data_IF_374860677128
#
_entry.id   IF_374860677128
#
_cell.length_a   1.000
_cell.length_b   1.000
_cell.length_c   1.000
_cell.angle_alpha   90.00
_cell.angle_beta   90.00
_cell.angle_gamma   90.00
#
_symmetry.space_group_name_H-M   'P 1'
#
loop_
_entity.id
_entity.type
_entity.pdbx_description
1 polymer ?
#
# COMPACT_ATOMS: atom_id res chain seq x y z
N UNK A 1 -26.09 -16.85 6.21
CA UNK A 1 -24.99 -15.69 5.82
C UNK A 1 -25.24 -15.28 5.18
N UNK A 2 -26.08 -15.01 3.83
CA UNK A 2 -26.23 -13.97 2.54
C UNK A 2 -27.27 -12.90 2.72
N UNK A 3 -27.78 -12.93 3.86
CA UNK A 3 -28.60 -12.07 4.08
C UNK A 3 -28.96 -11.16 4.57
N UNK A 4 -28.00 -10.84 5.85
CA UNK A 4 -27.53 -9.95 6.91
C UNK A 4 -26.43 -8.69 6.43
N UNK A 5 -25.86 -9.02 5.31
CA UNK A 5 -25.17 -8.60 4.73
C UNK A 5 -25.99 -7.64 3.49
N UNK A 6 -26.94 -7.41 3.44
CA UNK A 6 -27.42 -6.51 2.27
C UNK A 6 -28.51 -5.20 2.93
N UNK A 7 -28.66 -5.36 4.49
CA UNK A 7 -29.86 -4.53 5.02
C UNK A 7 -29.11 -3.78 6.11
N UNK A 8 -27.88 -3.62 6.07
CA UNK A 8 -27.09 -2.32 7.15
C UNK A 8 -27.63 -0.92 6.33
N UNK A 9 -27.97 0.14 7.17
CA UNK A 9 -28.48 1.37 6.78
C UNK A 9 -27.42 1.85 6.19
N UNK A 10 -26.86 3.17 5.11
CA UNK A 10 -26.53 3.82 4.65
C UNK A 10 -25.43 4.70 5.91
N UNK A 11 -26.26 5.12 6.80
CA UNK A 11 -25.50 5.68 8.09
C UNK A 11 -24.39 4.83 8.69
N UNK A 12 -24.65 3.69 8.96
CA UNK A 12 -23.75 2.54 9.37
C UNK A 12 -22.96 1.90 8.35
N UNK A 13 -22.84 1.67 7.45
CA UNK A 13 -21.64 2.02 6.07
C UNK A 13 -20.66 3.23 6.13
N UNK A 14 -21.10 4.19 6.25
CA UNK A 14 -20.17 5.36 6.32
C UNK A 14 -19.83 5.71 7.62
N UNK A 15 -20.67 5.32 8.96
CA UNK A 15 -19.54 5.02 10.43
C UNK A 15 -18.80 4.29 10.14
N UNK A 16 -18.65 3.02 9.50
CA UNK A 16 -17.81 1.96 9.46
C UNK A 16 -16.54 2.49 8.62
N UNK A 17 -16.97 3.23 7.29
CA UNK A 17 -15.65 3.50 6.65
C UNK A 17 -15.41 4.99 7.53
N UNK A 18 -15.33 5.97 7.79
CA UNK A 18 -14.90 6.76 8.84
C UNK A 18 -14.19 6.17 9.84
N UNK A 19 -14.49 5.04 10.51
CA UNK A 19 -13.77 4.19 11.25
C UNK A 19 -12.07 3.60 10.43
N UNK A 20 -12.32 2.86 9.81
CA UNK A 20 -11.52 2.58 8.79
C UNK A 20 -10.62 3.76 8.38
N UNK A 21 -10.72 4.96 8.40
CA UNK A 21 -10.03 6.22 7.93
C UNK A 21 -9.63 6.68 9.49
N UNK A 22 -10.07 6.79 10.23
CA UNK A 22 -9.55 7.27 11.72
C UNK A 22 -7.96 6.40 11.90
N UNK A 23 -8.28 5.12 11.45
CA UNK A 23 -7.21 4.22 12.04
C UNK A 23 -6.17 4.47 10.77
N UNK A 24 -6.15 4.38 9.20
CA UNK A 24 -5.54 4.41 8.35
C UNK A 24 -4.57 5.80 8.58
N UNK A 25 -5.46 6.95 9.10
CA UNK A 25 -5.27 8.56 9.36
C UNK A 25 -3.78 8.59 10.25
N UNK A 26 -4.21 7.86 11.80
CA UNK A 26 -3.17 7.61 12.87
C UNK A 26 -1.58 7.10 12.26
N UNK A 27 -1.48 6.73 10.76
CA UNK A 27 -0.67 6.43 10.50
C UNK A 27 0.25 7.91 9.09
N UNK A 28 -0.35 8.68 9.40
CA UNK A 28 0.53 10.31 8.69
C UNK A 28 1.34 10.79 9.92
N UNK A 29 2.26 11.35 9.08
CA UNK A 29 3.71 11.78 9.48
C UNK A 29 4.64 10.32 10.28
N UNK A 30 4.65 9.12 9.72
CA UNK A 30 5.25 8.19 9.80
C UNK A 30 5.49 6.99 8.99
N UNK A 31 6.65 6.38 9.32
CA UNK A 31 7.02 5.26 8.68
C UNK A 31 5.85 3.59 8.88
N UNK A 32 5.38 3.18 7.96
CA UNK A 32 4.94 1.40 8.00
C UNK A 32 6.64 0.82 7.61
N UNK A 33 6.77 -0.87 8.46
CA UNK A 33 8.13 -0.90 8.01
C UNK A 33 7.46 -2.58 7.62
N UNK A 34 7.93 -3.04 6.41
CA UNK A 34 7.88 -4.05 6.40
C UNK A 34 8.84 -5.44 6.68
N UNK A 35 8.98 -5.89 7.51
CA UNK A 35 9.89 -7.30 8.37
C UNK A 35 9.58 -8.79 7.66
N UNK A 36 10.59 -9.11 8.19
CA UNK A 36 10.76 -10.58 7.68
C UNK A 36 10.46 -11.33 9.09
N UNK A 37 11.13 -10.92 10.09
CA UNK A 37 11.10 -11.52 11.42
C UNK A 37 10.71 -10.77 12.50
N UNK A 38 10.20 -11.01 13.69
CA UNK A 38 10.17 -10.99 14.99
C UNK A 38 10.72 -9.82 15.57
N UNK A 39 12.05 -9.95 15.21
CA UNK A 39 13.66 -9.44 15.55
C UNK A 39 13.25 -7.98 14.43
N UNK A 40 12.97 -7.68 13.90
CA UNK A 40 12.59 -6.72 12.51
C UNK A 40 11.62 -6.18 13.07
N UNK A 41 10.33 -6.66 13.45
CA UNK A 41 9.43 -5.63 13.93
C UNK A 41 9.42 -5.02 15.07
N UNK A 42 10.00 -5.43 15.78
CA UNK A 42 10.52 -4.72 17.15
C UNK A 42 11.59 -3.89 17.03
N UNK A 43 12.43 -3.76 16.49
CA UNK A 43 13.35 -2.59 15.98
C UNK A 43 12.71 -1.86 15.28
N UNK A 44 11.77 -1.89 13.81
CA UNK A 44 10.75 -0.94 13.63
C UNK A 44 9.69 -0.20 14.80
N UNK A 45 9.73 -0.83 15.57
CA UNK A 45 8.50 -0.46 16.87
C UNK A 45 9.30 0.38 17.67
N UNK A 46 10.52 -0.01 17.79
CA UNK A 46 11.31 0.92 18.96
C UNK A 46 12.11 2.49 17.91
N UNK A 47 12.58 2.62 16.65
CA UNK A 47 12.35 3.73 15.89
C UNK A 47 11.18 4.01 15.59
N UNK A 48 10.13 4.18 16.09
CA UNK A 48 8.49 4.32 15.92
C UNK A 48 7.78 4.85 14.95
N UNK A 49 8.05 3.13 14.15
CA UNK A 49 7.19 2.86 13.13
C UNK A 49 5.71 2.99 13.34
N UNK A 50 4.97 3.06 12.66
CA UNK A 50 3.35 3.45 13.02
C UNK A 50 2.52 1.95 12.87
N UNK A 51 3.44 0.89 12.13
CA UNK A 51 2.65 -0.40 11.88
C UNK A 51 3.95 -1.22 11.39
N UNK A 52 3.96 -2.55 11.05
CA UNK A 52 4.29 -3.78 10.46
C UNK A 52 3.55 -4.25 9.67
N UNK A 53 4.70 -4.81 8.59
CA UNK A 53 4.01 -5.54 7.37
C UNK A 53 4.93 -6.77 7.21
N UNK A 54 4.03 -8.02 8.34
CA UNK A 54 5.28 -9.33 7.87
C UNK A 54 5.15 -9.87 6.55
N UNK A 55 6.40 -10.05 6.34
CA UNK A 55 6.46 -11.09 4.79
C UNK A 55 7.34 -12.27 5.08
N UNK A 56 6.56 -13.35 4.28
CA UNK A 56 7.52 -14.19 4.15
C UNK A 56 8.79 -14.29 3.47
N UNK A 57 10.04 -14.96 4.36
CA UNK A 57 11.27 -15.29 3.64
C UNK A 57 11.43 -15.57 2.64
N UNK A 58 10.79 -17.13 2.56
CA UNK A 58 10.54 -18.41 2.07
C UNK A 58 9.80 -18.25 0.54
N UNK A 59 9.06 -17.02 0.36
CA UNK A 59 9.04 -16.73 -0.88
C UNK A 59 10.01 -16.27 -2.20
N UNK A 60 10.91 -15.40 -1.54
CA UNK A 60 12.43 -15.02 -2.48
C UNK A 60 12.70 -16.70 -3.02
N UNK A 61 12.50 -16.97 -2.34
CA UNK A 61 13.08 -19.25 -2.34
C UNK A 61 12.52 -19.62 -3.17
N UNK A 62 10.98 -19.76 -3.21
CA UNK A 62 10.35 -20.51 -3.54
C UNK A 62 10.31 -19.85 -5.22
N UNK A 63 9.97 -18.58 -5.41
CA UNK A 63 9.89 -17.99 -7.08
C UNK A 63 10.93 -18.40 -7.65
N UNK A 64 12.65 -18.62 -7.25
CA UNK A 64 13.41 -19.15 -7.43
C UNK A 64 13.00 -20.50 -8.39
N UNK A 65 12.58 -21.19 -7.62
CA UNK A 65 12.32 -22.81 -7.61
C UNK A 65 11.09 -23.33 -8.18
N UNK A 66 10.01 -22.23 -7.93
CA UNK A 66 8.17 -22.75 -8.56
C UNK A 66 7.83 -22.26 -9.82
N UNK A 67 8.93 -20.85 -10.09
CA UNK A 67 8.68 -19.92 -10.83
C UNK A 67 7.26 -19.12 -10.38
N UNK A 68 7.03 -18.16 -11.52
CA UNK A 68 5.90 -16.82 -11.17
C UNK A 68 4.80 -17.52 -11.06
N UNK A 69 4.22 -17.47 -9.76
CA UNK A 69 2.90 -18.32 -9.02
C UNK A 69 2.80 -18.55 -7.86
N UNK A 70 4.02 -18.60 -7.13
CA UNK A 70 4.12 -18.89 -5.72
C UNK A 70 4.01 -17.93 -4.95
N UNK A 71 4.04 -16.86 -5.32
CA UNK A 71 3.58 -15.80 -4.56
C UNK A 71 2.49 -15.85 -3.87
N UNK A 72 2.03 -15.83 -2.36
CA UNK A 72 0.58 -16.22 -2.24
C UNK A 72 0.37 -15.36 -0.65
N UNK A 73 -0.33 -15.04 0.00
CA UNK A 73 -0.57 -14.34 1.28
C UNK A 73 0.74 -14.48 1.90
N UNK A 74 0.50 -13.37 3.42
CA UNK A 74 1.58 -14.02 4.02
C UNK A 74 0.79 -14.99 5.40
N UNK A 75 1.44 -15.83 5.49
CA UNK A 75 1.42 -16.86 6.19
C UNK A 75 0.79 -16.76 7.57
N UNK A 76 -0.11 -17.01 8.22
CA UNK A 76 -0.74 -16.41 9.47
C UNK A 76 -0.06 -16.96 10.90
N UNK A 77 1.27 -17.82 10.95
CA UNK A 77 1.80 -17.93 11.89
C UNK A 77 3.09 -16.95 11.77
N UNK A 78 3.69 -16.41 10.76
CA UNK A 78 4.18 -15.10 10.27
C UNK A 78 3.73 -13.93 11.10
N UNK A 79 2.60 -13.67 10.88
CA UNK A 79 1.61 -12.44 11.33
C UNK A 79 1.74 -12.95 13.21
N UNK A 80 1.09 -14.03 13.42
CA UNK A 80 0.84 -14.28 15.04
C UNK A 80 2.37 -14.34 15.76
N UNK A 81 3.77 -14.60 14.99
CA UNK A 81 4.39 -14.01 15.67
C UNK A 81 4.93 -12.95 16.07
N UNK A 82 4.72 -12.05 14.97
CA UNK A 82 4.84 -10.94 14.99
C UNK A 82 3.94 -10.39 16.20
N UNK A 83 2.83 -10.19 15.87
CA UNK A 83 2.10 -9.85 16.56
C UNK A 83 2.12 -9.97 18.24
N UNK A 84 2.71 -10.82 18.36
CA UNK A 84 3.12 -11.78 20.01
C UNK A 84 4.37 -11.01 20.61
N UNK A 85 4.82 -9.76 20.07
CA UNK A 85 6.39 -9.24 19.91
C UNK A 85 6.27 -7.49 19.85
N UNK A 86 5.29 -7.12 19.13
CA UNK A 86 5.21 -5.87 18.83
C UNK A 86 3.94 -5.33 19.43
N UNK A 87 3.65 -3.75 19.95
CA UNK A 87 2.45 -3.41 20.37
C UNK A 87 1.87 -2.30 19.02
N UNK A 88 2.42 -2.35 18.43
CA UNK A 88 2.14 -1.47 17.36
C UNK A 88 1.17 -2.10 16.58
N UNK A 89 0.67 -1.80 15.37
CA UNK A 89 -0.30 -2.25 14.35
C UNK A 89 0.53 -3.33 12.64
N UNK A 90 -0.38 -4.78 13.26
CA UNK A 90 0.42 -5.74 12.47
C UNK A 90 -0.75 -5.34 10.96
N UNK A 91 -0.08 -5.69 10.05
CA UNK A 91 -0.87 -5.17 8.76
C UNK A 91 -0.77 -6.40 7.80
N UNK A 92 -1.66 -7.12 7.72
CA UNK A 92 -1.76 -8.63 6.87
C UNK A 92 -1.86 -8.41 4.97
N UNK A 93 -0.65 -8.81 4.52
CA UNK A 93 -0.79 -9.00 3.19
C UNK A 93 -1.56 -9.84 2.96
N UNK A 94 -2.14 -9.35 1.29
CA UNK A 94 -3.22 -10.55 0.54
C UNK A 94 -2.94 -10.39 -1.00
N UNK A 95 -3.20 -11.10 -1.87
CA UNK A 95 -2.92 -11.22 -3.00
C UNK A 95 -3.94 -9.78 -3.84
N UNK A 96 -3.95 -9.45 -4.69
CA UNK A 96 -4.60 -8.87 -5.32
C UNK A 96 -6.31 -9.59 -5.66
N UNK A 97 -7.27 -8.80 -5.55
CA UNK A 97 -8.82 -9.64 -5.87
C UNK A 97 -8.82 -11.34 -5.16
N UNK A 98 -7.95 -11.45 -4.27
CA UNK A 98 -8.39 -12.71 -3.54
C UNK A 98 -9.01 -12.73 -1.59
N UNK A 99 -10.70 -12.52 -1.92
CA UNK A 99 -11.17 -12.19 -1.13
C UNK A 99 -11.27 -13.36 0.28
N UNK A 100 -10.59 -14.41 -0.34
CA UNK A 100 -10.74 -15.11 1.25
C UNK A 100 -9.50 -15.17 2.07
N UNK A 101 -8.17 -14.81 1.11
CA UNK A 101 -7.25 -14.32 2.15
C UNK A 101 -7.72 -13.31 3.06
N UNK A 102 -8.41 -12.39 2.32
CA UNK A 102 -8.39 -10.92 3.35
C UNK A 102 -9.61 -11.42 4.50
N UNK A 103 -10.63 -12.53 3.96
CA UNK A 103 -11.61 -12.48 5.21
C UNK A 103 -10.62 -13.83 6.03
N UNK A 104 -9.79 -14.50 5.92
CA UNK A 104 -8.75 -15.06 6.77
C UNK A 104 -7.64 -14.15 7.30
N UNK A 105 -6.99 -12.69 7.08
CA UNK A 105 -6.91 -11.71 7.85
C UNK A 105 -8.00 -11.25 8.31
N UNK A 106 -8.76 -10.73 8.14
CA UNK A 106 -9.33 -10.15 8.64
C UNK A 106 -10.52 -11.01 10.06
N UNK A 107 -10.45 -12.13 10.22
CA UNK A 107 -10.56 -13.23 11.27
C UNK A 107 -9.07 -13.44 12.27
N UNK A 108 -8.21 -13.19 11.62
CA UNK A 108 -6.74 -13.40 12.07
C UNK A 108 -6.62 -11.89 13.23
N UNK A 109 -7.69 -11.04 12.94
CA UNK A 109 -7.61 -9.84 14.22
C UNK A 109 -6.23 -9.11 13.41
N UNK A 110 -6.19 -9.06 12.32
CA UNK A 110 -4.67 -7.85 12.03
C UNK A 110 -5.27 -6.79 11.36
N UNK A 111 -4.74 -5.45 11.79
CA UNK A 111 -5.32 -4.03 12.03
C UNK A 111 -5.33 -3.34 10.80
N UNK A 112 -4.89 -3.58 9.25
CA UNK A 112 -5.23 -3.63 8.43
C UNK A 112 -4.58 -4.45 6.81
N UNK A 113 -5.56 -4.15 6.06
CA UNK A 113 -4.88 -5.61 4.97
C UNK A 113 -4.46 -4.50 3.80
N UNK A 114 -3.28 -5.16 3.39
CA UNK A 114 -2.56 -4.84 2.41
C UNK A 114 -2.96 -5.92 1.10
N UNK A 115 -3.62 -4.91 0.22
CA UNK A 115 -4.03 -5.55 -1.17
C UNK A 115 -3.04 -5.38 -2.04
N UNK A 116 -2.20 -5.98 -2.18
CA UNK A 116 -0.74 -6.31 -2.78
C UNK A 116 -0.80 -6.98 -4.33
N UNK A 117 -0.83 -5.66 -5.22
CA UNK A 117 -0.68 -5.93 -6.87
C UNK A 117 0.39 -6.77 -7.62
N UNK A 118 1.18 -7.03 -7.03
CA UNK A 118 2.27 -8.14 -7.51
C UNK A 118 2.29 -9.36 -7.03
N UNK A 119 1.07 -9.57 -6.52
CA UNK A 119 1.35 -11.46 -5.72
C UNK A 119 0.35 -11.39 -6.67
N UNK A 120 0.28 -12.56 -7.74
CA UNK A 120 -0.26 -13.05 -8.73
C UNK A 120 -2.00 -12.69 -8.63
N UNK A 121 -2.03 -11.42 -9.23
CA UNK A 121 -3.74 -11.61 -8.93
C UNK A 121 -4.73 -12.57 -9.40
N UNK A 122 -5.80 -12.51 -8.53
CA UNK A 122 -6.76 -13.66 -9.53
C UNK A 122 -8.16 -12.51 -9.79
N UNK A 123 -7.90 -13.22 -11.17
CA UNK A 123 -9.48 -12.68 -11.98
C UNK A 123 -10.62 -13.33 -11.41
N UNK A 124 -11.34 -12.50 -10.55
CA UNK A 124 -12.39 -12.64 -9.79
C UNK A 124 -13.41 -11.42 -10.52
N UNK A 125 -14.57 -11.73 -10.46
CA UNK A 125 -15.56 -10.15 -10.72
C UNK A 125 -16.61 -10.44 -9.81
N UNK A 126 -16.48 -9.21 -8.56
CA UNK A 126 -17.47 -9.37 -7.64
C UNK A 126 -18.88 -8.89 -8.15
N UNK A 127 -19.77 -9.52 -8.32
CA UNK A 127 -21.27 -9.27 -8.51
C UNK A 127 -22.30 -8.69 -7.58
N UNK A 128 -22.51 -7.48 -7.59
CA UNK A 128 -23.32 -6.83 -6.03
C UNK A 128 -24.34 -7.29 -5.86
N UNK A 129 -25.18 -7.66 -7.22
CA UNK A 129 -26.31 -8.55 -7.05
C UNK A 129 -26.67 -9.49 -6.82
N UNK A 130 -25.88 -10.63 -6.71
CA UNK A 130 -26.09 -11.77 -5.84
C UNK A 130 -24.25 -12.05 -4.93
N UNK A 131 -23.80 -11.06 -4.68
CA UNK A 131 -23.12 -10.52 -3.75
C UNK A 131 -21.72 -11.95 -3.83
N UNK A 132 -21.44 -12.44 -4.92
CA UNK A 132 -20.78 -13.45 -5.11
C UNK A 132 -19.38 -13.15 -6.03
N UNK A 133 -18.24 -13.56 -5.66
CA UNK A 133 -17.37 -13.45 -6.85
C UNK A 133 -16.65 -14.91 -7.93
N UNK A 134 -17.17 -14.36 -9.06
CA UNK A 134 -16.55 -14.87 -10.33
C UNK A 134 -15.30 -15.16 -10.48
N UNK A 135 -14.54 -16.24 -10.79
CA UNK A 135 -13.59 -16.82 -11.28
C UNK A 135 -13.70 -16.47 -12.97
N UNK A 136 -12.98 -15.72 -13.53
CA UNK A 136 -12.57 -15.85 -15.27
C UNK A 136 -11.76 -16.89 -15.46
N UNK A 137 -12.12 -17.54 -16.36
CA UNK A 137 -11.07 -18.41 -17.30
C UNK A 137 -11.21 -17.44 -18.35
N UNK A 138 -9.99 -16.45 -18.85
CA UNK A 138 -9.98 -15.47 -19.95
C UNK A 138 -9.30 -16.54 -20.99
N UNK A 139 -9.67 -16.66 -22.19
CA UNK A 139 -9.38 -17.36 -23.37
C UNK A 139 -10.05 -18.02 -23.68
N UNK A 140 -9.99 -18.51 -25.21
CA UNK A 140 -11.01 -19.91 -26.46
C UNK A 140 -9.73 -21.19 -25.72
N UNK A 141 -8.45 -20.91 -25.40
CA UNK A 141 -7.69 -21.97 -24.62
C UNK A 141 -7.47 -22.45 -23.39
N UNK A 142 -8.41 -21.77 -22.38
CA UNK A 142 -7.86 -22.30 -20.79
C UNK A 142 -6.60 -21.46 -20.53
N UNK A 143 -5.88 -20.74 -21.03
CA UNK A 143 -4.88 -20.14 -20.67
C UNK A 143 -5.07 -18.89 -19.76
N UNK A 144 -4.46 -19.23 -18.44
CA UNK A 144 -4.42 -17.97 -17.74
C UNK A 144 -3.55 -16.70 -18.72
N UNK A 145 -4.61 -15.71 -19.78
CA UNK A 145 -3.78 -14.98 -20.56
C UNK A 145 -3.64 -13.53 -19.47
N UNK A 146 -2.39 -12.79 -19.81
CA UNK A 146 -2.57 -11.71 -19.31
C UNK A 146 -2.93 -10.53 -20.20
N UNK A 147 -4.36 -10.48 -19.91
CA UNK A 147 -5.25 -10.10 -20.94
C UNK A 147 -4.96 -8.18 -21.15
N UNK A 148 -4.63 -7.67 -21.74
CA UNK A 148 -4.02 -6.10 -21.35
C UNK A 148 -4.79 -5.11 -21.53
N UNK A 149 -6.09 -5.89 -21.11
CA UNK A 149 -7.16 -4.40 -20.73
C UNK A 149 -8.59 -5.34 -19.81
N UNK A 150 -7.90 -5.92 -19.65
CA UNK A 150 -8.72 -6.62 -18.19
C UNK A 150 -8.73 -5.68 -17.03
N UNK A 151 -9.78 -4.97 -16.47
CA UNK A 151 -9.83 -4.60 -15.00
C UNK A 151 -9.25 -5.18 -14.30
N UNK A 152 -8.39 -5.37 -13.62
CA UNK A 152 -7.54 -6.09 -12.48
C UNK A 152 -8.85 -6.36 -11.52
N UNK A 153 -8.96 -7.78 -11.16
CA UNK A 153 -10.06 -7.39 -10.58
C UNK A 153 -9.42 -7.00 -9.06
N UNK A 154 -10.17 -6.48 -8.03
CA UNK A 154 -9.87 -5.78 -6.58
C UNK A 154 -10.68 -6.17 -5.98
N UNK A 155 -10.44 -6.27 -4.82
CA UNK A 155 -11.48 -6.79 -3.70
C UNK A 155 -12.33 -5.75 -3.33
N UNK A 156 -13.71 -5.79 -3.10
CA UNK A 156 -15.09 -4.90 -3.26
C UNK A 156 -14.60 -4.69 -1.50
N UNK A 157 -14.44 -4.23 -0.74
CA UNK A 157 -13.86 -3.36 0.65
C UNK A 157 -14.79 -3.17 1.79
N UNK A 158 -16.10 -2.10 1.00
CA UNK A 158 -16.85 -2.39 2.11
C UNK A 158 -17.66 -2.97 2.94
N UNK A 159 -17.60 -4.31 2.73
CA UNK A 159 -18.21 -5.19 3.71
C UNK A 159 -17.03 -5.70 5.11
N UNK A 160 -15.81 -5.22 4.61
CA UNK A 160 -14.49 -5.62 5.57
C UNK A 160 -15.06 -4.74 6.86
N UNK A 161 -14.36 -5.13 8.39
CA UNK A 161 -14.70 -3.96 9.66
C UNK A 161 -13.27 -3.47 9.06
N UNK A 162 -12.14 -3.85 8.95
CA UNK A 162 -10.77 -3.85 8.92
C UNK A 162 -10.30 -2.71 7.42
N UNK A 163 -9.43 -1.77 7.48
CA UNK A 163 -9.25 -0.93 6.47
C UNK A 163 -7.87 -1.74 5.39
N UNK A 164 -8.55 -1.17 4.10
CA UNK A 164 -7.58 -1.79 3.16
C UNK A 164 -6.43 -0.80 2.88
N UNK A 165 -5.17 -0.81 2.38
CA UNK A 165 -3.93 -0.04 1.67
C UNK A 165 -4.31 -0.75 0.56
N UNK A 166 -4.21 0.26 -0.63
CA UNK A 166 -4.08 -0.43 -1.66
C UNK A 166 -2.94 0.40 -2.77
N UNK A 167 -2.04 -0.48 -3.44
CA UNK A 167 -1.39 0.28 -4.47
C UNK A 167 -1.96 0.68 -5.58
N UNK A 168 -1.14 1.94 -5.89
CA UNK A 168 -2.16 3.08 -7.26
C UNK A 168 -0.88 3.63 -8.09
N UNK A 169 -0.84 3.28 -9.53
CA UNK A 169 0.54 3.52 -10.30
C UNK A 169 0.03 5.16 -10.42
N UNK A 170 -1.46 5.74 -10.84
CA UNK A 170 -1.88 6.91 -11.01
C UNK A 170 -2.56 7.17 -10.68
N UNK A 171 -3.50 8.57 -10.71
CA UNK A 171 -4.56 9.09 -9.91
C UNK A 171 -5.61 8.53 -10.50
N UNK A 172 -5.98 7.62 -11.68
CA UNK A 172 -7.31 6.89 -11.65
C UNK A 172 -7.16 5.88 -11.40
N UNK A 173 -6.32 4.93 -10.84
CA UNK A 173 -5.93 4.39 -10.22
C UNK A 173 -6.51 3.94 -8.80
N UNK A 174 -5.87 5.21 -8.30
CA UNK A 174 -6.29 5.38 -6.80
C UNK A 174 -7.87 6.20 -6.07
N UNK A 175 -8.04 6.78 -7.31
CA UNK A 175 -9.49 6.94 -7.27
C UNK A 175 -10.32 6.00 -6.84
N UNK A 176 -10.01 4.70 -8.24
CA UNK A 176 -10.81 3.43 -8.25
C UNK A 176 -10.58 2.65 -6.96
N UNK A 177 -9.41 2.93 -6.60
CA UNK A 177 -9.08 2.08 -5.23
C UNK A 177 -10.06 2.55 -3.85
N UNK A 178 -10.24 4.41 -4.15
CA UNK A 178 -10.56 4.78 -2.71
C UNK A 178 -12.22 4.64 -3.35
N UNK A 179 -12.90 4.06 -4.42
CA UNK A 179 -13.96 4.24 -4.81
C UNK A 179 -14.59 2.73 -4.18
N UNK A 180 -13.65 1.91 -4.31
CA UNK A 180 -13.50 0.11 -3.60
C UNK A 180 -13.80 0.35 -2.74
N UNK A 181 -13.16 1.69 -1.23
CA UNK A 181 -13.78 0.91 -0.07
C UNK A 181 -12.14 1.09 0.52
N UNK A 182 -10.95 1.44 -0.09
CA UNK A 182 -9.52 1.94 0.67
C UNK A 182 -9.76 3.51 1.33
N UNK A 183 -9.29 2.97 2.27
CA UNK A 183 -8.83 3.65 3.33
C UNK A 183 -7.37 4.40 3.03
N UNK A 184 -6.24 3.78 3.05
CA UNK A 184 -5.19 4.11 2.42
C UNK A 184 -4.60 3.96 1.62
N UNK A 185 -4.00 4.84 0.15
CA UNK A 185 -3.74 4.35 -0.80
C UNK A 185 -2.29 4.65 -0.69
N UNK A 186 -1.17 3.93 -1.62
CA UNK A 186 0.30 4.32 -1.92
C UNK A 186 0.85 3.75 -3.26
N UNK A 187 2.08 4.81 -3.43
CA UNK A 187 2.22 4.02 -4.67
C UNK A 187 2.69 2.87 -5.15
N UNK A 188 2.41 2.04 -6.27
CA UNK A 188 2.02 0.43 -6.64
C UNK A 188 3.46 0.34 -6.85
N UNK A 189 3.96 -0.76 -6.84
CA UNK A 189 5.12 -1.71 -6.24
C UNK A 189 5.42 -2.46 -7.72
N UNK A 190 6.79 -1.96 -8.24
CA UNK A 190 7.08 -2.20 -9.84
C UNK A 190 7.54 -3.42 -9.77
N UNK A 191 7.04 -4.29 -10.87
CA UNK A 191 7.48 -5.71 -11.13
C UNK A 191 9.46 -5.91 -11.03
N UNK A 192 9.59 -4.46 -11.54
CA UNK A 192 11.17 -4.19 -11.17
C UNK A 192 11.65 -3.63 -10.02
N UNK A 193 11.16 -4.14 -9.13
CA UNK A 193 11.51 -3.22 -7.57
C UNK A 193 12.96 -4.44 -7.01
N UNK A 194 13.39 -5.25 -7.51
CA UNK A 194 14.71 -5.80 -7.62
C UNK A 194 15.66 -4.82 -8.19
N UNK A 195 15.19 -3.89 -9.09
CA UNK A 195 16.77 -3.08 -10.18
C UNK A 195 16.66 -1.86 -8.89
N UNK A 196 15.89 -1.87 -7.60
CA UNK A 196 16.95 -0.72 -7.04
C UNK A 196 16.36 0.65 -7.24
N UNK A 197 15.52 0.71 -8.20
CA UNK A 197 15.08 2.38 -8.83
C UNK A 197 14.06 2.81 -8.02
N UNK A 198 14.61 3.93 -6.87
CA UNK A 198 13.17 4.88 -6.31
C UNK A 198 12.58 5.63 -7.21
N UNK A 199 13.40 5.77 -8.59
CA UNK A 199 13.22 7.31 -9.72
C UNK A 199 11.56 7.03 -10.13
N UNK A 200 10.99 5.39 -10.45
CA UNK A 200 9.93 5.29 -10.53
C UNK A 200 8.87 5.02 -9.38
N UNK A 201 8.96 5.50 -8.23
CA UNK A 201 8.46 5.72 -6.94
C UNK A 201 7.99 7.04 -7.26
N UNK A 202 9.62 8.28 -7.18
CA UNK A 202 9.17 9.41 -7.56
C UNK A 202 8.12 9.89 -8.75
N UNK A 203 8.80 9.34 -9.79
CA UNK A 203 7.29 9.14 -11.12
C UNK A 203 5.63 8.93 -10.81
N UNK A 204 5.87 8.34 -10.18
CA UNK A 204 3.96 7.90 -9.79
C UNK A 204 3.89 8.87 -8.96
N UNK A 205 4.41 9.26 -7.80
CA UNK A 205 4.32 10.61 -6.87
C UNK A 205 3.79 11.93 -7.71
N UNK A 206 4.82 11.84 -8.22
CA UNK A 206 4.60 13.04 -9.32
C UNK A 206 3.43 12.92 -10.12
N UNK A 207 3.54 12.12 -10.91
CA UNK A 207 2.08 11.97 -11.96
C UNK A 207 0.57 12.11 -11.03
N UNK A 208 0.81 11.68 -9.84
CA UNK A 208 -0.72 11.55 -8.87
C UNK A 208 -0.77 13.40 -8.60
N UNK A 209 0.08 13.94 -8.54
CA UNK A 209 0.54 15.42 -8.15
C UNK A 209 0.05 16.43 -9.02
N UNK A 210 0.33 15.88 -10.54
CA UNK A 210 0.10 16.55 -11.57
C UNK A 210 -1.41 16.56 -11.85
N UNK A 211 -2.13 15.26 -11.86
CA UNK A 211 -3.45 15.09 -12.04
C UNK A 211 -4.38 15.68 -11.05
N UNK A 212 -3.88 15.81 -9.73
CA UNK A 212 -4.85 16.11 -8.64
C UNK A 212 -4.60 17.85 -9.18
N UNK A 213 -3.46 18.19 -9.63
CA UNK A 213 -3.43 19.63 -9.93
C UNK A 213 -4.34 20.27 -11.16
N UNK A 214 -4.28 19.12 -11.88
CA UNK A 214 -5.05 19.22 -13.11
C UNK A 214 -6.57 19.20 -12.76
N UNK A 215 -7.18 18.61 -11.50
CA UNK A 215 -8.93 18.32 -11.28
C UNK A 215 -8.60 19.65 -10.29
N UNK A 216 -7.83 20.21 -9.89
CA UNK A 216 -7.82 21.30 -8.84
C UNK A 216 -8.21 22.60 -9.79
N UNK A 217 -7.62 22.84 -10.84
CA UNK A 217 -7.76 23.72 -11.41
C UNK A 217 -8.61 23.46 -12.93
N UNK A 218 -9.29 22.73 -13.19
CA UNK A 218 -10.41 22.31 -14.24
C UNK A 218 -11.52 23.10 -13.50
N UNK A 219 -12.05 23.41 -14.57
CA UNK A 219 -13.95 23.95 -14.73
C UNK A 219 -14.87 22.18 -14.57
N UNK A 220 -15.89 22.71 -13.96
CA UNK A 220 -16.86 21.30 -13.70
C UNK A 220 -17.53 20.90 -15.17
N UNK A 221 -17.00 20.86 -16.60
CA UNK A 221 -16.79 20.18 -17.70
C UNK A 221 -15.75 19.16 -17.76
N UNK A 222 -14.49 19.81 -17.35
CA UNK A 222 -13.29 18.79 -17.46
C UNK A 222 -13.52 18.05 -16.24
N UNK A 223 -14.22 18.06 -14.62
CA UNK A 223 -14.37 17.25 -14.00
C UNK A 223 -15.30 16.29 -14.46
N UNK A 224 -16.21 16.07 -15.31
CA UNK A 224 -17.15 15.17 -15.75
C UNK A 224 -16.55 14.53 -16.93
N UNK A 225 -15.33 15.37 -17.59
CA UNK A 225 -14.41 14.62 -18.73
C UNK A 225 -13.82 13.30 -17.31
N UNK A 226 -13.22 13.83 -16.62
CA UNK A 226 -12.28 12.96 -16.11
C UNK A 226 -13.00 11.89 -15.08
N UNK A 227 -13.78 12.52 -14.56
CA UNK A 227 -15.12 11.26 -13.90
C UNK A 227 -14.99 10.05 -14.93
N UNK A 228 -15.65 10.51 -16.24
CA UNK A 228 -15.72 9.53 -17.27
C UNK A 228 -14.71 8.74 -17.55
N UNK A 229 -13.62 9.57 -17.72
CA UNK A 229 -12.39 8.89 -17.96
C UNK A 229 -11.21 7.72 -16.62
N UNK A 230 -11.58 8.29 -16.06
CA UNK A 230 -11.17 7.37 -14.79
C UNK A 230 -12.14 6.40 -14.14
N UNK A 231 -13.15 6.36 -14.98
CA UNK A 231 -14.65 5.87 -14.17
C UNK A 231 -14.82 5.48 -12.84
N UNK A 232 -15.20 7.01 -12.06
CA UNK A 232 -15.25 7.00 -10.72
C UNK A 232 -16.31 8.09 -10.78
N UNK A 233 -16.76 8.15 -9.45
CA UNK A 233 -18.14 9.30 -9.20
C UNK A 233 -17.51 10.50 -9.46
N UNK A 234 -18.07 11.48 -9.74
CA UNK A 234 -17.98 12.79 -10.00
C UNK A 234 -17.62 13.60 -8.52
N UNK A 235 -18.41 13.39 -7.49
CA UNK A 235 -18.35 13.49 -5.88
C UNK A 235 -17.10 13.03 -5.44
N UNK A 236 -16.43 11.83 -6.11
CA UNK A 236 -14.96 11.72 -5.80
C UNK A 236 -14.08 12.94 -6.00
N UNK A 237 -14.27 12.78 -7.43
CA UNK A 237 -13.43 14.51 -7.52
C UNK A 237 -13.80 16.29 -7.45
N UNK A 238 -14.86 15.84 -7.04
CA UNK A 238 -15.40 17.36 -5.99
C UNK A 238 -15.15 17.31 -4.61
N UNK A 239 -14.69 16.40 -3.90
CA UNK A 239 -13.74 15.94 -2.76
C UNK A 239 -12.45 15.86 -3.00
N UNK A 240 -11.73 15.74 -4.33
CA UNK A 240 -10.42 15.87 -4.72
C UNK A 240 -10.04 17.49 -4.65
N UNK A 241 -11.30 17.60 -5.84
CA UNK A 241 -11.26 19.24 -5.61
C UNK A 241 -10.76 20.38 -4.42
N UNK A 242 -11.82 19.77 -3.77
CA UNK A 242 -11.81 20.54 -3.03
C UNK A 242 -10.52 20.70 -1.22
N UNK A 243 -10.42 19.60 -1.52
CA UNK A 243 -9.60 19.17 -0.59
C UNK A 243 -8.08 19.38 -0.96
N UNK A 244 -8.25 19.45 -2.07
CA UNK A 244 -6.69 19.64 -3.33
C UNK A 244 -5.60 18.49 -3.25
N UNK A 245 -5.92 17.44 -2.47
CA UNK A 245 -5.28 15.59 -2.36
C UNK A 245 -6.05 14.97 -2.40
N UNK A 246 -5.85 13.62 -1.92
CA UNK A 246 -6.67 12.69 -2.46
C UNK A 246 -7.23 12.35 -0.60
N UNK A 247 -8.66 11.70 -0.89
CA UNK A 247 -9.36 12.09 0.99
C UNK A 247 -9.10 10.88 1.83
N UNK A 248 -8.10 10.34 1.20
CA UNK A 248 -7.19 9.50 2.12
C UNK A 248 -5.63 9.50 2.37
N UNK A 249 -5.10 9.27 3.13
CA UNK A 249 -3.67 9.33 3.10
C UNK A 249 -2.87 8.72 1.95
N UNK A 250 -2.02 8.98 1.72
CA UNK A 250 -1.30 8.78 0.79
C UNK A 250 0.43 8.64 0.59
N UNK A 251 0.53 7.00 0.91
CA UNK A 251 1.93 6.87 1.07
C UNK A 251 2.82 6.70 -0.04
N UNK A 252 3.94 6.70 -0.29
CA UNK A 252 5.22 6.47 -0.86
C UNK A 252 5.47 4.93 -0.66
N UNK A 253 6.05 4.33 -1.55
CA UNK A 253 6.03 2.51 -1.22
C UNK A 253 7.01 2.84 -2.44
N UNK A 254 7.57 1.61 -2.48
CA UNK A 254 8.52 0.98 -3.70
C UNK A 254 10.30 1.40 -3.51
N UNK A 255 10.96 0.36 -3.27
CA UNK A 255 12.32 0.70 -3.13
C UNK A 255 13.22 1.71 -2.01
N UNK A 256 11.98 1.68 -0.97
CA UNK A 256 12.44 2.97 0.05
C UNK A 256 13.15 2.71 0.98
N UNK A 257 14.24 2.81 1.24
CA UNK A 257 15.32 1.98 2.19
C UNK A 257 16.70 3.62 2.50
N UNK A 258 16.20 4.79 1.89
CA UNK A 258 17.50 5.77 2.60
C UNK A 258 16.55 6.95 2.72
N UNK A 259 17.24 7.47 4.13
CA UNK A 259 16.62 8.64 4.74
C UNK A 259 16.61 9.42 4.01
N UNK A 260 17.14 10.18 3.15
CA UNK A 260 17.51 11.56 2.05
C UNK A 260 16.57 11.11 1.11
N UNK A 261 15.86 9.87 0.65
CA UNK A 261 14.75 9.96 -0.09
C UNK A 261 13.34 9.88 0.38
N UNK A 262 12.90 9.53 1.66
CA UNK A 262 12.32 9.92 2.21
C UNK A 262 12.01 11.18 2.21
N UNK A 263 12.61 11.75 2.92
CA UNK A 263 12.62 13.56 2.77
C UNK A 263 11.80 14.09 1.65
N UNK A 264 13.13 13.62 0.48
CA UNK A 264 12.21 13.99 -0.61
C UNK A 264 11.01 13.51 -1.04
N UNK A 265 10.24 12.88 -0.46
CA UNK A 265 9.02 12.39 -0.77
C UNK A 265 7.79 12.83 -0.22
N UNK A 266 8.69 13.03 1.51
CA UNK A 266 7.33 14.08 2.26
C UNK A 266 7.52 15.21 1.67
N UNK A 267 8.56 16.25 0.85
CA UNK A 267 8.66 17.36 0.39
C UNK A 267 7.57 17.36 -0.32
N UNK A 268 7.47 16.16 -1.26
CA UNK A 268 6.10 15.79 -2.81
C UNK A 268 4.94 15.80 -2.07
N UNK A 269 4.36 15.59 -1.08
CA UNK A 269 3.30 15.91 -0.30
C UNK A 269 2.59 13.92 0.25
N UNK A 270 3.47 13.37 0.15
CA UNK A 270 3.35 11.98 0.61
C UNK A 270 2.77 12.46 2.28
N UNK A 271 1.97 11.15 2.88
CA UNK A 271 1.44 11.21 4.19
C UNK A 271 2.29 10.95 5.02
N UNK A 272 3.21 9.69 4.42
CA UNK A 272 3.92 8.55 5.21
C UNK A 272 4.68 7.88 4.35
N UNK A 273 5.55 7.39 4.12
CA UNK A 273 6.35 6.31 3.46
C UNK A 273 6.01 4.32 4.36
N UNK A 274 6.17 3.45 3.23
CA UNK A 274 6.52 2.09 3.13
C UNK A 274 7.57 1.80 3.23
N UNK A 275 8.90 1.40 4.34
CA UNK A 275 9.89 1.40 4.03
C UNK A 275 10.43 -0.30 3.76
N UNK A 276 10.73 -0.60 2.80
CA UNK A 276 11.26 -1.83 2.22
C UNK A 276 11.94 -2.91 3.35
N UNK A 277 12.14 -3.73 3.70
CA UNK A 277 13.00 -4.84 4.12
C UNK A 277 14.26 -4.87 3.84
N UNK A 278 14.71 -4.32 2.75
CA UNK A 278 16.09 -3.64 2.83
C UNK A 278 16.65 -2.65 3.58
N UNK A 279 16.27 -1.67 4.55
CA UNK A 279 16.70 -1.44 5.76
C UNK A 279 17.46 -1.70 6.46
N UNK A 280 17.08 -3.53 6.94
CA UNK A 280 18.07 -4.35 7.57
C UNK A 280 18.63 -4.92 6.78
N UNK A 281 19.32 -4.75 5.90
CA UNK A 281 20.38 -5.52 4.99
C UNK A 281 21.47 -3.90 5.79
N UNK A 282 21.40 -3.31 5.90
CA UNK A 282 22.23 -2.12 6.61
C UNK A 282 23.52 -2.78 7.82
N UNK A 283 24.56 -1.76 7.87
CA UNK A 283 25.33 -2.33 8.78
C UNK A 283 24.65 -1.92 10.56
N UNK A 284 23.87 -1.02 10.43
CA UNK A 284 23.07 -0.16 11.62
C UNK A 284 21.40 0.01 10.91
N UNK A 285 21.11 -1.22 11.22
CA UNK A 285 19.71 -1.28 10.67
C UNK A 285 18.79 -0.05 11.60
N UNK A 286 18.66 0.01 13.07
CA UNK A 286 18.55 0.78 14.01
C UNK A 286 18.47 2.26 14.00
N UNK A 287 19.55 2.43 13.19
CA UNK A 287 20.24 4.25 13.17
C UNK A 287 19.51 4.82 11.81
N UNK A 288 19.69 3.48 10.68
CA UNK A 288 18.59 3.71 9.64
C UNK A 288 17.31 4.20 9.93
N UNK A 289 16.99 3.10 10.73
CA UNK A 289 15.22 3.34 10.64
C UNK A 289 15.16 4.49 11.71
N UNK A 290 15.76 4.87 12.81
CA UNK A 290 15.60 6.52 13.17
C UNK A 290 15.94 7.36 12.26
N UNK A 291 17.06 7.68 11.23
CA UNK A 291 16.98 8.75 10.72
C UNK A 291 16.01 8.59 9.74
N UNK A 292 15.18 7.49 9.18
CA UNK A 292 14.11 7.34 7.93
C UNK A 292 13.27 8.47 9.26
N UNK A 293 13.02 8.09 10.23
CA UNK A 293 11.97 9.19 11.40
C UNK A 293 12.01 10.43 11.05
N UNK A 294 13.84 10.37 11.53
CA UNK A 294 14.00 12.15 11.77
C UNK A 294 13.73 12.83 10.19
N UNK A 295 14.17 11.96 8.75
CA UNK A 295 13.53 12.79 7.80
C UNK A 295 12.51 13.00 7.36
N UNK A 296 10.97 12.10 7.94
CA UNK A 296 9.57 12.34 7.70
C UNK A 296 9.70 13.67 8.51
N UNK A 297 10.43 13.57 10.15
CA UNK A 297 9.74 14.78 10.82
C UNK A 297 10.08 16.23 10.69
N UNK A 298 11.56 16.03 9.98
CA UNK A 298 12.35 17.00 9.74
C UNK A 298 12.97 17.36 8.00
N UNK A 299 11.66 16.64 7.09
CA UNK A 299 11.74 16.86 6.03
C UNK A 299 12.05 18.12 5.07
N UNK A 300 11.93 19.15 5.91
CA UNK A 300 12.31 20.69 5.30
C UNK A 300 13.47 21.68 6.03
N UNK A 301 14.07 20.55 7.18
CA UNK A 301 14.73 21.30 7.84
C UNK A 301 16.30 20.51 7.03
N UNK A 302 17.04 21.79 6.61
CA UNK A 302 18.34 21.77 6.05
C UNK A 302 19.34 21.29 7.24
N UNK A 303 19.62 21.38 7.74
CA UNK A 303 20.58 21.07 9.11
C UNK A 303 20.29 20.02 9.85
N UNK A 304 19.12 19.29 9.67
CA UNK A 304 18.73 17.85 10.25
C UNK A 304 19.01 16.74 8.62
N UNK A 305 19.08 17.17 7.73
CA UNK A 305 18.96 16.52 6.42
C UNK A 305 20.38 16.78 6.44
N UNK A 306 21.48 17.07 6.63
CA UNK A 306 22.84 17.42 6.61
C UNK A 306 23.59 16.57 7.22
N UNK A 307 22.67 15.97 8.94
CA UNK A 307 23.74 15.42 10.16
C UNK A 307 23.12 14.16 9.18
N UNK A 308 21.93 13.61 8.80
CA UNK A 308 21.24 12.37 8.12
C UNK A 308 22.37 12.24 6.84
N UNK A 309 22.85 12.85 6.16
CA UNK A 309 23.90 12.69 4.91
C UNK A 309 25.15 12.66 5.80
N UNK A 310 25.70 13.04 6.63
CA UNK A 310 27.17 12.67 6.97
C UNK A 310 26.87 11.27 8.00
N UNK A 311 26.11 10.84 8.83
CA UNK A 311 25.92 10.08 9.25
C UNK A 311 25.76 8.55 7.89
N UNK A 312 24.69 8.83 6.94
CA UNK A 312 24.66 8.06 5.83
C UNK A 312 25.99 7.31 5.35
N UNK A 313 26.93 8.09 5.07
CA UNK A 313 28.12 8.11 4.58
C UNK A 313 28.98 6.46 5.53
N UNK A 314 28.08 7.05 6.86
CA UNK A 314 28.96 5.29 7.46
C UNK A 314 28.36 4.07 7.57
N UNK A 315 27.14 4.40 7.25
CA UNK A 315 26.54 3.09 6.55
C UNK A 315 27.22 2.07 5.96
N UNK A 316 28.06 1.93 5.02
CA UNK A 316 28.92 1.10 4.25
C UNK A 316 28.12 1.40 2.94
N UNK A 317 29.05 0.37 2.30
CA UNK A 317 28.60 0.17 0.97
C UNK A 317 27.36 -0.69 1.11
N UNK A 318 26.35 -1.06 0.22
CA UNK A 318 25.18 -2.27 0.49
C UNK A 318 25.84 -3.09 -0.23
N UNK A 319 25.79 -4.46 0.71
CA UNK A 319 26.08 -5.67 -0.04
C UNK A 319 25.46 -5.76 -1.34
N UNK A 320 26.63 -5.91 -2.48
CA UNK A 320 25.71 -6.08 -3.96
C UNK A 320 25.40 -7.58 -3.34
N UNK A 321 24.36 -7.67 -4.92
CA UNK A 321 23.72 -8.62 -5.06
C UNK A 321 23.86 -10.12 -5.23
N UNK A 322 25.16 -10.28 -5.19
CA UNK A 322 26.58 -11.16 -5.93
C UNK A 322 26.73 -12.03 -4.11
N UNK A 323 25.71 -12.23 -3.28
CA UNK A 323 26.44 -12.76 -2.75
C UNK A 323 25.23 -13.95 -1.54
#
# INVERSE_FOLDING_TARGET
MSQELRDEPPEETQERYDRKLTITSMFQGKMIVTVLSPIQAVAAEAAGAAAVIPINHIKMFMERIEGPGSNRSTELSAINSVMDRVLIPVIGRVRAGHIMEAKAMEAAKVCCIDEHELINPITTTYIPETNQYIAFKDGPDGAYGYAHKTTKMRIYKQPFKVPFICGAADLGEALKRIQEGASLVRTAYSVDDDTHDISKTFEMVRKINDSIAEIVNGDDVRLYTLASTYDVSIELLRMVKAAKRLPVPFFAAGCIFMPIDVAMLMSMGCDGVIVSTRVFKAMCPETRLNDIMTAIKHYDDPVQLAGIIERAGGYGPMPTVNG
#
